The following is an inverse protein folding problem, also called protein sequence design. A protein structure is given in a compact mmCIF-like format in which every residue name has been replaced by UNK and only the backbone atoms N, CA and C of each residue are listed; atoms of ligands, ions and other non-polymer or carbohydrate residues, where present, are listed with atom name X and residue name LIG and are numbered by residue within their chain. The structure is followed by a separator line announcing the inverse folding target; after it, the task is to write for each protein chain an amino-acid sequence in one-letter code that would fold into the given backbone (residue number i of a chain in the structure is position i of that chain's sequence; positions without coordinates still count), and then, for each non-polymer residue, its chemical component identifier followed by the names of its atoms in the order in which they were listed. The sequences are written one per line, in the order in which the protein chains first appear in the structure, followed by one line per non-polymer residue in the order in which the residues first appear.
data_IF_912624165801
#
_entry.id   IF_912624165801
#
_cell.length_a   1.000
_cell.length_b   1.000
_cell.length_c   1.000
_cell.angle_alpha   90.00
_cell.angle_beta   90.00
_cell.angle_gamma   90.00
#
_symmetry.space_group_name_H-M   'P 1'
#
loop_
_entity.id
_entity.type
_entity.pdbx_description
1 polymer ?
#
# COMPACT_ATOMS: atom_id res chain seq x y z
N UNK A 1 -2.10 2.15 16.18
CA UNK A 1 -1.58 0.93 15.06
C UNK A 1 -2.36 0.35 14.64
N UNK A 2 -2.09 -0.18 13.40
CA UNK A 2 -2.35 -0.38 12.11
C UNK A 2 -2.77 -2.25 12.29
N UNK A 3 -3.67 -2.63 12.24
CA UNK A 3 -3.50 -4.30 12.22
C UNK A 3 -4.35 -5.02 11.32
N UNK A 4 -4.93 -4.45 10.64
CA UNK A 4 -5.86 -4.74 9.40
C UNK A 4 -5.45 -4.13 8.10
N UNK A 5 -5.61 -4.61 6.92
CA UNK A 5 -5.52 -3.99 5.29
C UNK A 5 -6.60 -4.56 4.60
N UNK A 6 -7.24 -3.78 4.61
CA UNK A 6 -8.17 -3.94 3.28
C UNK A 6 -7.65 -3.11 2.12
N UNK A 7 -8.03 -3.88 0.74
CA UNK A 7 -7.72 -3.94 -0.67
C UNK A 7 -8.89 -2.91 -1.52
N UNK A 8 -8.84 -2.11 -2.20
CA UNK A 8 -9.65 -1.66 -3.09
C UNK A 8 -9.41 -1.17 -4.02
N UNK A 9 -10.70 -1.21 -4.61
CA UNK A 9 -10.01 -0.71 -6.71
C UNK A 9 -10.88 0.30 -6.88
N UNK A 10 -12.04 0.98 -6.41
CA UNK A 10 -12.53 1.75 -6.77
C UNK A 10 -12.75 2.92 -5.27
N UNK A 11 -13.15 3.78 -5.27
CA UNK A 11 -13.54 4.83 -4.28
C UNK A 11 -14.77 3.98 -3.35
N UNK A 12 -14.41 3.38 -2.81
CA UNK A 12 -15.87 2.73 -1.94
C UNK A 12 -16.28 2.76 -0.35
N UNK A 13 -16.80 4.10 -0.60
CA UNK A 13 -17.02 4.46 0.39
C UNK A 13 -17.63 3.80 1.33
N UNK A 14 -18.61 2.82 1.07
CA UNK A 14 -19.62 1.97 1.72
C UNK A 14 -18.73 0.94 2.93
N UNK A 15 -17.48 0.32 1.53
CA UNK A 15 -16.60 -0.72 2.71
C UNK A 15 -15.84 0.21 3.53
N UNK A 16 -15.37 0.76 2.95
CA UNK A 16 -14.28 2.09 3.86
C UNK A 16 -15.14 2.39 4.91
N UNK A 17 -16.42 2.85 4.73
CA UNK A 17 -17.18 3.33 6.08
C UNK A 17 -17.21 2.33 7.46
N UNK A 18 -17.15 0.38 6.82
CA UNK A 18 -17.38 -0.67 7.82
C UNK A 18 -16.03 -1.14 8.42
N UNK A 19 -14.66 -0.35 8.01
CA UNK A 19 -13.50 -0.35 8.67
C UNK A 19 -13.07 0.74 9.92
N UNK A 20 -12.83 -0.36 11.05
CA UNK A 20 -12.42 0.22 11.97
C UNK A 20 -10.99 1.06 12.17
N UNK A 21 -11.02 2.09 12.91
CA UNK A 21 -9.43 2.92 12.85
C UNK A 21 -8.19 2.45 12.95
N UNK A 22 -8.36 1.10 12.92
CA UNK A 22 -7.28 -0.06 13.12
C UNK A 22 -6.71 -0.64 11.68
N UNK A 23 -7.50 -0.27 10.61
CA UNK A 23 -7.51 -0.44 9.11
C UNK A 23 -6.94 0.03 8.48
N UNK A 24 -5.46 -0.46 7.78
CA UNK A 24 -5.17 0.57 7.01
C UNK A 24 -5.90 -0.01 5.03
N UNK A 25 -6.28 0.84 4.34
CA UNK A 25 -6.99 0.89 3.21
C UNK A 25 -5.32 1.18 1.86
N UNK A 26 -5.84 -0.12 1.22
CA UNK A 26 -4.65 -0.28 -0.13
C UNK A 26 -5.62 -0.01 -1.13
N UNK A 27 -4.92 1.06 -2.27
CA UNK A 27 -5.76 1.05 -3.15
C UNK A 27 -4.67 0.34 -4.70
N UNK A 28 -5.65 -0.77 -4.57
CA UNK A 28 -4.79 -1.53 -5.70
C UNK A 28 -5.78 -1.82 -7.01
N UNK A 29 -5.67 -0.87 -8.58
CA UNK A 29 -6.22 -1.22 -9.60
C UNK A 29 -5.41 -1.30 -10.74
N UNK A 30 -5.06 -2.45 -10.94
CA UNK A 30 -3.93 -3.03 -11.91
C UNK A 30 -4.43 -3.26 -13.75
N UNK A 31 -5.67 -3.40 -13.28
CA UNK A 31 -6.84 -3.15 -14.61
C UNK A 31 -6.27 -1.47 -15.05
N UNK A 32 -6.77 -0.50 -14.89
CA UNK A 32 -5.98 0.82 -15.49
C UNK A 32 -4.75 0.76 -15.89
N UNK A 33 -4.39 1.61 -17.54
CA UNK A 33 -3.09 1.88 -17.88
C UNK A 33 -2.86 3.10 -17.22
N UNK A 34 -3.99 4.21 -16.41
CA UNK A 34 -3.47 5.36 -16.40
C UNK A 34 -3.62 5.10 -15.02
N UNK A 35 -2.66 6.17 -13.86
CA UNK A 35 -3.26 5.87 -12.46
C UNK A 35 -3.73 7.31 -12.49
N UNK A 36 -4.88 7.55 -11.80
CA UNK A 36 -5.85 8.65 -12.04
C UNK A 36 -5.80 9.04 -10.57
N UNK A 37 -4.72 10.18 -10.43
CA UNK A 37 -4.08 10.78 -9.61
C UNK A 37 -5.25 11.55 -8.86
N UNK A 38 -6.21 12.23 -9.48
CA UNK A 38 -7.15 12.77 -8.85
C UNK A 38 -8.49 11.74 -8.32
N UNK A 39 -8.55 10.78 -8.50
CA UNK A 39 -9.45 9.34 -7.75
C UNK A 39 -8.35 9.47 -6.62
N UNK A 40 -6.82 8.45 -6.66
CA UNK A 40 -6.16 8.57 -5.20
C UNK A 40 -6.44 9.93 -4.42
N UNK A 41 -6.99 10.91 -4.52
CA UNK A 41 -6.53 11.86 -3.88
C UNK A 41 -7.58 11.89 -2.98
N UNK A 42 -8.95 11.65 -4.01
CA UNK A 42 -10.12 11.86 -3.03
C UNK A 42 -10.61 10.57 -2.38
N UNK A 43 -9.93 9.51 -2.61
CA UNK A 43 -9.50 8.24 -1.35
C UNK A 43 -8.88 9.18 -0.57
N UNK A 44 -8.07 9.28 -0.48
CA UNK A 44 -7.00 9.75 0.74
C UNK A 44 -7.74 11.08 1.62
N UNK A 45 -8.13 11.73 0.72
CA UNK A 45 -9.02 13.17 1.75
C UNK A 45 -10.12 11.82 2.77
N UNK A 46 -10.59 11.45 1.63
CA UNK A 46 -11.78 10.43 2.27
C UNK A 46 -11.00 9.79 3.83
N UNK A 47 -10.31 8.54 3.47
CA UNK A 47 -9.26 7.92 4.66
C UNK A 47 -8.71 8.94 5.72
N UNK A 48 -8.31 10.32 5.37
CA UNK A 48 -7.98 11.37 6.71
C UNK A 48 -8.93 11.60 7.08
N UNK A 49 -10.53 11.91 6.59
CA UNK A 49 -11.55 12.01 7.62
C UNK A 49 -11.99 11.30 8.11
N UNK A 50 -11.85 9.69 7.73
CA UNK A 50 -11.93 8.49 9.14
C UNK A 50 -10.74 8.30 9.44
N UNK A 51 -9.94 8.81 9.64
CA UNK A 51 -8.73 8.53 10.60
C UNK A 51 -8.10 7.08 9.99
N UNK A 52 -7.96 6.66 8.96
CA UNK A 52 -7.88 5.63 8.40
C UNK A 52 -6.11 5.62 7.65
N UNK A 53 -5.58 4.93 7.87
CA UNK A 53 -4.31 5.45 7.20
C UNK A 53 -4.74 4.61 5.41
N UNK A 54 -4.12 5.20 4.65
CA UNK A 54 -4.03 5.33 2.83
C UNK A 54 -2.42 4.57 2.55
N UNK A 55 -2.31 3.43 1.56
CA UNK A 55 -1.43 2.93 1.34
C UNK A 55 -1.73 2.89 -0.48
N UNK A 56 -1.02 3.32 -1.32
CA UNK A 56 -1.38 2.84 -2.81
C UNK A 56 0.25 1.58 -2.87
N UNK A 57 -0.95 1.07 -4.08
CA UNK A 57 -0.15 -0.28 -4.51
C UNK A 57 0.95 -0.18 -5.95
N UNK A 58 1.84 -0.56 -5.78
CA UNK A 58 2.60 -0.60 -6.83
C UNK A 58 3.11 0.42 -7.55
N UNK A 59 3.08 1.54 -6.82
CA UNK A 59 3.93 2.79 -7.50
C UNK A 59 4.04 4.06 -6.31
N UNK A 60 5.29 3.60 -6.00
CA UNK A 60 5.83 4.15 -4.31
C UNK A 60 6.30 5.78 -4.64
N UNK A 61 7.42 5.94 -6.07
CA UNK A 61 7.02 7.52 -6.32
C UNK A 61 6.00 8.32 -6.44
N UNK A 62 4.84 7.93 -6.62
CA UNK A 62 3.60 8.50 -6.53
C UNK A 62 2.77 8.37 -5.26
N UNK A 63 3.14 7.83 -4.53
CA UNK A 63 2.56 7.42 -2.93
C UNK A 63 3.55 9.12 -2.00
N UNK A 64 5.12 8.82 -2.37
CA UNK A 64 6.06 10.17 -2.43
C UNK A 64 5.09 11.29 -2.43
N UNK A 65 4.80 11.17 -3.52
CA UNK A 65 4.49 12.46 -4.34
C UNK A 65 3.35 12.96 -3.66
N UNK A 66 2.63 12.08 -3.70
CA UNK A 66 1.20 12.74 -3.08
C UNK A 66 0.80 12.69 -1.52
N UNK A 67 2.07 12.44 -0.54
CA UNK A 67 2.17 12.37 0.51
C UNK A 67 1.25 11.37 1.28
N UNK A 68 1.26 10.29 0.59
CA UNK A 68 0.47 9.21 1.27
C UNK A 68 1.00 8.74 2.37
N UNK A 69 0.30 7.63 3.80
CA UNK A 69 0.72 7.12 4.35
C UNK A 69 2.12 6.14 4.25
N UNK A 70 1.80 5.52 3.54
CA UNK A 70 3.00 4.52 2.42
C UNK A 70 2.56 3.75 0.99
N UNK A 71 3.02 3.23 0.96
CA UNK A 71 3.08 2.14 -0.39
C UNK A 71 3.20 0.86 -0.16
N UNK A 72 2.61 -0.31 -0.89
CA UNK A 72 2.61 -1.63 -0.61
C UNK A 72 3.31 -2.32 -1.69
N UNK A 73 4.08 -3.09 -1.62
CA UNK A 73 4.98 -3.85 -2.99
C UNK A 73 4.05 -5.03 -3.10
N UNK A 74 3.17 -5.10 -4.22
CA UNK A 74 3.12 -6.71 -4.61
C UNK A 74 4.12 -7.91 -4.70
N UNK A 75 4.00 -9.06 -4.41
CA UNK A 75 4.64 -10.04 -3.98
C UNK A 75 5.76 -10.38 -5.49
N UNK A 76 4.87 -9.82 -6.77
CA UNK A 76 5.66 -9.70 -7.96
C UNK A 76 6.93 -8.82 -8.48
N UNK A 77 6.67 -7.57 -7.78
CA UNK A 77 7.31 -6.61 -7.85
C UNK A 77 8.92 -6.73 -7.23
N UNK A 78 10.00 -6.76 -7.87
CA UNK A 78 11.22 -6.76 -7.54
C UNK A 78 12.05 -5.62 -7.70
N UNK A 79 11.42 -4.82 -7.80
CA UNK A 79 12.34 -3.19 -8.39
C UNK A 79 12.86 -2.98 -7.11
N UNK A 80 14.34 -2.44 -6.77
CA UNK A 80 14.55 -1.49 -6.14
C UNK A 80 15.08 -0.23 -5.98
N UNK A 81 14.79 0.15 -7.38
CA UNK A 81 14.40 1.72 -7.28
C UNK A 81 14.39 2.75 -6.28
N UNK A 82 13.21 2.14 -5.91
CA UNK A 82 12.34 2.98 -4.54
C UNK A 82 13.60 3.47 -3.31
N UNK A 83 14.72 2.42 -3.53
CA UNK A 83 15.82 2.48 -2.23
C UNK A 83 16.86 4.15 -2.66
N UNK A 84 16.33 4.47 -3.31
CA UNK A 84 17.21 5.72 -3.78
C UNK A 84 16.11 6.65 -3.60
N UNK A 85 14.91 6.58 -3.46
CA UNK A 85 14.29 7.77 -3.19
C UNK A 85 14.05 8.48 -1.49
N UNK A 86 13.42 9.48 -1.59
CA UNK A 86 13.66 10.29 -0.24
C UNK A 86 12.35 10.45 0.19
N UNK A 87 11.74 10.05 1.48
CA UNK A 87 10.47 9.89 1.86
C UNK A 87 10.66 10.54 3.07
N UNK A 88 9.48 10.90 4.42
CA UNK A 88 9.65 10.90 5.61
C UNK A 88 9.62 9.63 6.39
N UNK A 89 9.81 9.63 7.20
CA UNK A 89 10.25 8.80 8.30
C UNK A 89 8.86 7.94 8.54
N UNK A 90 7.76 8.66 8.26
CA UNK A 90 6.31 7.98 8.95
C UNK A 90 6.16 7.12 7.76
N UNK A 91 6.68 7.29 6.56
CA UNK A 91 6.08 6.68 5.00
C UNK A 91 6.39 5.10 5.59
N UNK A 92 5.64 4.42 5.34
CA UNK A 92 5.34 3.12 5.30
C UNK A 92 5.77 2.48 4.27
N UNK A 93 6.67 0.98 4.03
CA UNK A 93 6.50 0.42 2.52
C UNK A 93 6.24 -1.00 3.38
N UNK A 94 5.23 -1.27 3.07
CA UNK A 94 4.97 -3.18 3.10
C UNK A 94 4.74 -3.44 1.93
N UNK A 95 4.93 -5.18 2.34
CA UNK A 95 4.83 -6.28 0.83
C UNK A 95 4.40 -7.15 1.55
N UNK A 96 4.31 -8.26 0.24
CA UNK A 96 3.52 -9.29 0.74
C UNK A 96 4.01 -10.67 -0.35
N UNK A 97 4.29 -11.45 0.45
CA UNK A 97 5.24 -12.80 -0.32
C UNK A 97 4.64 -14.49 0.42
N UNK A 98 4.92 -14.66 -1.06
CA UNK A 98 4.02 -16.25 -1.12
C UNK A 98 4.66 -17.52 -0.75
N UNK A 99 6.74 -16.94 -0.70
CA UNK A 99 7.48 -18.44 -0.31
C UNK A 99 8.82 -17.51 0.28
N UNK A 100 9.95 -18.62 0.46
CA UNK A 100 11.21 -17.72 1.39
C UNK A 100 11.97 -17.05 -0.03
N UNK A 101 12.07 -16.86 -1.25
CA UNK A 101 12.19 -16.31 -2.14
C UNK A 101 11.59 -14.70 -2.06
N UNK A 102 10.43 -14.87 -2.37
CA UNK A 102 10.11 -13.50 -2.25
C UNK A 102 10.14 -13.02 -0.81
N UNK A 103 10.18 -13.57 0.37
CA UNK A 103 10.40 -13.24 1.29
C UNK A 103 12.09 -12.41 1.34
N UNK A 104 12.45 -12.91 0.68
CA UNK A 104 14.31 -12.37 0.64
C UNK A 104 14.33 -11.02 0.08
N UNK A 105 13.47 -11.14 -1.25
CA UNK A 105 13.55 -10.13 -2.25
C UNK A 105 13.02 -8.91 -1.34
N UNK A 106 11.72 -8.78 -0.61
CA UNK A 106 10.95 -8.01 0.12
C UNK A 106 11.96 -7.18 1.10
N UNK A 107 12.95 -8.32 1.82
CA UNK A 107 13.65 -7.66 2.65
C UNK A 107 14.85 -6.80 1.85
N UNK A 108 15.10 -7.29 0.94
CA UNK A 108 16.06 -6.83 0.12
C UNK A 108 15.52 -5.15 -0.43
N UNK A 109 14.06 -5.28 -0.87
CA UNK A 109 13.62 -3.94 -0.86
C UNK A 109 13.37 -3.08 0.60
N UNK A 110 14.34 -3.57 1.51
CA UNK A 110 13.58 -2.80 2.45
C UNK A 110 12.38 -2.49 3.15
N UNK A 111 11.05 -3.41 3.12
CA UNK A 111 9.95 -2.97 3.82
C UNK A 111 9.64 -3.37 4.93
N UNK A 112 8.67 -2.36 5.66
CA UNK A 112 8.76 -2.42 6.68
C UNK A 112 7.71 -3.36 7.74
N UNK A 113 7.02 -4.07 6.90
CA UNK A 113 5.78 -5.12 7.30
C UNK A 113 6.09 -5.87 5.92
N UNK A 114 6.25 -7.65 5.93
CA UNK A 114 5.38 -8.22 5.24
C UNK A 114 4.69 -9.21 5.23
N UNK A 115 3.43 -9.18 4.19
CA UNK A 115 2.37 -10.48 4.72
C UNK A 115 2.61 -11.51 3.69
N UNK A 116 2.72 -12.76 5.03
CA UNK A 116 2.94 -13.87 4.25
C UNK A 116 1.41 -14.22 3.97
N UNK A 117 1.34 -14.48 2.63
CA UNK A 117 0.44 -14.99 1.71
C UNK A 117 0.61 -16.23 1.21
N UNK A 118 -0.47 -17.48 1.10
CA UNK A 118 -0.48 -18.40 1.10
C UNK A 118 0.74 -19.42 1.38
N UNK A 119 1.35 -19.04 2.65
CA UNK A 119 2.76 -20.12 2.87
C UNK A 119 2.20 -20.92 3.60
N UNK A 120 1.47 -21.19 4.05
CA UNK A 120 0.56 -22.42 4.48
C UNK A 120 -0.42 -23.26 4.12
N UNK A 121 -0.81 -23.17 2.90
CA UNK A 121 -1.53 -23.68 2.12
C UNK A 121 -1.75 -25.16 2.18
#
# INVERSE_FOLDING_TARGET
MVRKYYFINKFDTKNINKQDKQTAIIFRNYASKKTDQMLILKIKKYCKKKSLKFYLSNNIKLAIKLNLDGAYIPSFNRNLNHLAYSFKKKFNIIGSAHNLKEIKTKENQNVNKIFLSSLFK
#
